data_IF_688195807933
#
_entry.id   IF_688195807933
#
_cell.length_a   1.000
_cell.length_b   1.000
_cell.length_c   1.000
_cell.angle_alpha   90.00
_cell.angle_beta   90.00
_cell.angle_gamma   90.00
#
_symmetry.space_group_name_H-M   'P 1'
#
loop_
_entity.id
_entity.type
_entity.pdbx_description
1 polymer ?
#
# COMPACT_ATOMS: atom_id res chain seq x y z
N UNK A 1 17.85 0.75 -10.62
CA UNK A 1 17.24 -0.53 -11.89
C UNK A 1 16.04 0.02 -12.45
N UNK A 2 15.88 0.48 -13.82
CA UNK A 2 14.91 1.67 -13.90
C UNK A 2 13.40 1.16 -14.22
N UNK A 3 13.58 -0.86 -14.46
CA UNK A 3 12.29 -1.57 -14.48
C UNK A 3 11.15 -0.70 -13.41
N UNK A 4 12.34 -0.70 -11.98
CA UNK A 4 11.19 -0.29 -10.85
C UNK A 4 10.09 1.25 -10.65
N UNK A 5 10.94 1.91 -11.65
CA UNK A 5 10.33 3.13 -11.97
C UNK A 5 8.98 3.08 -12.72
N UNK A 6 9.12 1.83 -13.78
CA UNK A 6 7.55 1.43 -14.88
C UNK A 6 7.01 0.66 -13.76
N UNK A 7 7.40 -0.21 -12.95
CA UNK A 7 6.03 -0.72 -11.85
C UNK A 7 5.65 0.47 -11.27
N UNK A 8 5.98 1.12 -10.38
CA UNK A 8 5.40 2.14 -9.67
C UNK A 8 4.27 3.03 -10.72
N UNK A 9 4.59 3.62 -11.63
CA UNK A 9 3.61 4.17 -12.93
C UNK A 9 2.08 3.24 -12.72
N UNK A 10 2.76 1.62 -13.13
CA UNK A 10 1.18 0.94 -13.09
C UNK A 10 0.82 0.61 -11.93
N UNK A 11 1.32 1.24 -11.06
CA UNK A 11 0.73 1.20 -9.37
C UNK A 11 -0.11 2.42 -9.04
N UNK A 12 0.53 3.67 -9.91
CA UNK A 12 -0.25 4.90 -10.00
C UNK A 12 -2.26 4.82 -10.33
N UNK A 13 -2.55 6.01 -9.75
CA UNK A 13 -3.91 6.24 -10.62
C UNK A 13 -3.70 6.21 -11.86
N UNK A 14 -4.26 5.09 -13.19
CA UNK A 14 -4.44 5.76 -14.02
C UNK A 14 -4.58 6.67 -14.54
N UNK A 15 -3.61 7.43 -15.68
CA UNK A 15 -3.73 8.63 -16.05
C UNK A 15 -3.72 8.55 -17.84
N UNK A 16 -3.77 9.80 -18.39
CA UNK A 16 -3.39 10.33 -19.48
C UNK A 16 -2.62 10.22 -20.43
N UNK A 17 -1.42 10.41 -19.28
CA UNK A 17 0.23 10.41 -19.79
C UNK A 17 0.49 9.27 -20.12
N UNK A 18 0.13 8.11 -19.20
CA UNK A 18 0.42 6.47 -19.36
C UNK A 18 0.13 5.63 -20.21
N UNK A 19 -1.33 6.32 -20.93
CA UNK A 19 -2.20 5.84 -21.52
C UNK A 19 -1.78 6.07 -23.33
N UNK A 20 -0.81 7.72 -23.27
CA UNK A 20 -0.64 8.27 -24.50
C UNK A 20 1.05 7.17 -24.79
N UNK A 21 1.92 7.14 -23.63
CA UNK A 21 3.03 6.38 -23.56
C UNK A 21 3.23 4.87 -23.75
N UNK A 22 1.97 4.32 -23.72
CA UNK A 22 1.84 2.74 -23.48
C UNK A 22 2.90 1.95 -24.29
N UNK A 23 3.19 2.14 -25.11
CA UNK A 23 3.71 1.85 -26.19
C UNK A 23 6.00 1.61 -25.37
N UNK A 24 5.84 2.66 -24.77
CA UNK A 24 7.01 2.42 -24.29
C UNK A 24 7.25 1.71 -22.83
N UNK A 25 5.95 1.66 -22.15
CA UNK A 25 5.98 1.32 -21.07
C UNK A 25 6.07 -0.27 -21.37
N UNK A 26 5.06 -0.82 -22.72
CA UNK A 26 4.84 -1.65 -22.94
C UNK A 26 6.14 -2.98 -23.39
N UNK A 27 7.04 -1.64 -24.24
CA UNK A 27 8.41 -2.16 -24.62
C UNK A 27 9.29 -2.58 -23.27
N UNK A 28 9.35 -1.75 -21.99
CA UNK A 28 10.15 -1.67 -21.18
C UNK A 28 10.08 -3.31 -20.33
N UNK A 29 8.70 -3.22 -20.41
CA UNK A 29 7.83 -4.42 -19.68
C UNK A 29 8.44 -5.81 -20.44
N UNK A 30 8.28 -6.01 -21.38
CA UNK A 30 9.09 -6.43 -22.44
C UNK A 30 10.33 -7.50 -22.23
N UNK A 31 11.39 -6.56 -21.99
CA UNK A 31 12.27 -6.26 -21.99
C UNK A 31 13.10 -6.66 -20.61
N UNK A 32 12.28 -6.10 -19.55
CA UNK A 32 12.77 -6.17 -17.93
C UNK A 32 11.81 -6.87 -17.21
N UNK A 33 10.75 -7.02 -17.46
CA UNK A 33 10.09 -7.90 -16.81
C UNK A 33 9.13 -8.42 -17.48
N UNK A 34 9.70 -9.46 -18.44
CA UNK A 34 8.23 -10.20 -19.65
C UNK A 34 7.10 -10.94 -18.41
N UNK A 35 7.13 -11.14 -17.28
CA UNK A 35 6.30 -12.03 -16.10
C UNK A 35 5.53 -10.59 -16.04
N UNK A 36 5.70 -9.62 -16.75
CA UNK A 36 4.36 -8.60 -16.37
C UNK A 36 3.62 -8.35 -17.75
N UNK A 37 3.84 -8.70 -18.47
CA UNK A 37 3.88 -8.55 -20.11
C UNK A 37 1.73 -8.98 -20.41
N UNK A 38 1.64 -9.48 -19.87
CA UNK A 38 0.17 -10.25 -20.47
C UNK A 38 -0.94 -9.05 -19.39
N UNK A 39 -0.55 -8.90 -18.12
CA UNK A 39 -1.13 -8.03 -17.35
C UNK A 39 -1.11 -6.30 -17.90
N UNK A 40 0.03 -5.88 -18.12
CA UNK A 40 0.36 -4.58 -18.19
C UNK A 40 -0.43 -4.41 -19.84
N UNK A 41 -0.39 -4.97 -20.88
CA UNK A 41 -0.99 -5.31 -22.22
C UNK A 41 -2.56 -5.25 -22.12
N UNK A 42 -3.25 -6.11 -21.00
CA UNK A 42 -4.47 -6.02 -20.34
C UNK A 42 -4.98 -4.60 -19.65
N UNK A 43 -4.00 -3.97 -18.62
CA UNK A 43 -3.96 -3.06 -18.65
C UNK A 43 -4.54 -1.95 -19.68
N UNK A 44 -3.13 -1.39 -19.66
CA UNK A 44 -3.12 -0.35 -21.05
C UNK A 44 -3.83 -0.60 -22.20
N UNK A 45 -4.49 -1.95 -22.45
CA UNK A 45 -5.41 -1.45 -24.15
C UNK A 45 -6.71 -1.35 -23.44
N UNK A 46 -7.53 -1.50 -22.24
CA UNK A 46 -8.71 -1.05 -21.78
C UNK A 46 -8.81 0.53 -21.43
N UNK A 47 -10.52 0.76 -21.55
CA UNK A 47 -10.88 1.83 -21.49
C UNK A 47 -10.41 2.37 -19.85
N UNK A 48 -9.76 3.88 -20.12
CA UNK A 48 -8.94 4.85 -18.96
C UNK A 48 -9.94 4.55 -17.87
N UNK A 49 -11.35 5.31 -18.62
CA UNK A 49 -11.97 5.06 -17.08
C UNK A 49 -12.32 3.72 -16.32
N UNK A 50 -12.35 3.20 -17.09
CA UNK A 50 -12.80 1.61 -16.58
C UNK A 50 -11.81 1.31 -15.47
N UNK A 51 -10.70 1.04 -15.90
CA UNK A 51 -9.20 1.21 -15.01
C UNK A 51 -9.35 1.94 -13.64
N UNK A 52 -9.30 3.68 -14.20
CA UNK A 52 -9.45 4.54 -12.63
C UNK A 52 -10.66 4.14 -11.68
N UNK A 53 -11.69 3.66 -12.53
CA UNK A 53 -12.58 3.09 -11.47
C UNK A 53 -12.32 1.93 -10.76
N UNK A 54 -11.62 1.09 -11.36
CA UNK A 54 -11.19 -0.19 -10.87
C UNK A 54 -10.14 0.28 -9.65
N UNK A 55 -9.46 0.91 -10.25
CA UNK A 55 -8.37 0.99 -9.14
C UNK A 55 -8.54 1.91 -7.84
N UNK A 56 -9.92 2.95 -8.25
CA UNK A 56 -10.37 3.62 -6.71
C UNK A 56 -10.93 2.19 -5.55
N UNK A 57 -11.67 1.43 -6.57
CA UNK A 57 -12.43 0.41 -6.01
C UNK A 57 -10.91 -0.60 -5.42
N UNK A 58 -10.34 -0.79 -5.60
CA UNK A 58 -8.85 -1.78 -5.16
C UNK A 58 -7.98 -0.85 -3.88
N UNK A 59 -7.69 0.50 -4.49
CA UNK A 59 -6.80 1.23 -3.44
C UNK A 59 -7.16 2.29 -2.91
N UNK A 60 -8.06 2.85 -3.24
CA UNK A 60 -8.59 4.14 -2.04
C UNK A 60 -9.92 4.06 -1.49
N UNK A 61 -10.84 2.54 -1.79
CA UNK A 61 -11.71 2.55 -0.76
C UNK A 61 -11.16 1.70 0.88
N UNK A 62 -10.36 1.13 0.69
CA UNK A 62 -10.64 0.56 2.15
C UNK A 62 -8.38 1.09 2.60
N UNK A 63 -8.37 0.31 4.01
CA UNK A 63 -7.09 0.74 4.46
C UNK A 63 -6.31 -0.59 4.03
N UNK A 64 -6.66 -1.41 4.11
CA UNK A 64 -6.16 -2.99 3.62
C UNK A 64 -4.86 -3.66 2.58
N UNK A 65 -5.65 -2.81 1.36
CA UNK A 65 -5.11 -2.46 0.14
C UNK A 65 -4.17 -1.60 -0.07
N UNK A 66 -3.96 -0.08 0.88
CA UNK A 66 -3.61 0.70 0.78
C UNK A 66 -1.78 1.02 0.08
N UNK A 67 -1.18 1.92 -1.21
CA UNK A 67 -0.31 1.52 -1.24
C UNK A 67 0.72 2.40 -0.06
N UNK A 68 0.49 2.46 0.99
CA UNK A 68 0.92 3.46 1.93
C UNK A 68 1.73 2.13 2.90
N UNK A 69 3.32 2.03 2.48
CA UNK A 69 3.85 0.79 3.27
C UNK A 69 3.67 1.45 4.55
N UNK A 70 3.70 2.82 5.41
CA UNK A 70 3.74 2.18 6.77
C UNK A 70 2.32 2.33 7.55
N UNK A 71 1.17 2.39 6.75
CA UNK A 71 0.20 1.81 6.77
C UNK A 71 0.03 0.50 7.35
N UNK A 72 1.09 -0.74 6.95
CA UNK A 72 1.19 -2.00 6.96
C UNK A 72 2.04 -2.14 8.03
N UNK A 73 2.86 -1.49 8.72
CA UNK A 73 3.40 -1.93 9.75
C UNK A 73 3.52 -0.80 10.90
N UNK A 74 3.13 0.23 11.21
CA UNK A 74 3.02 1.09 12.44
C UNK A 74 1.71 1.67 12.35
N UNK A 75 0.49 1.16 11.80
CA UNK A 75 -0.90 1.82 12.38
C UNK A 75 -0.57 3.22 12.79
N UNK A 76 -1.53 3.79 13.50
CA UNK A 76 -1.52 5.40 14.18
C UNK A 76 -0.39 5.26 14.72
N UNK A 77 0.85 4.24 15.58
CA UNK A 77 1.74 4.11 16.44
C UNK A 77 2.63 6.00 16.08
N UNK A 78 3.09 6.32 17.11
CA UNK A 78 4.08 7.59 17.42
C UNK A 78 5.32 7.03 15.95
N UNK A 79 5.68 5.49 16.46
CA UNK A 79 6.52 5.05 15.41
C UNK A 79 6.76 5.63 13.85
N UNK A 80 5.62 5.62 13.06
CA UNK A 80 5.48 6.20 11.59
C UNK A 80 5.71 7.31 11.62
N UNK A 81 5.45 9.03 11.92
CA UNK A 81 6.09 9.96 12.23
C UNK A 81 7.61 10.11 12.35
N UNK A 82 8.31 9.11 12.97
CA UNK A 82 9.76 9.08 13.06
C UNK A 82 9.83 8.51 11.58
N UNK A 83 9.57 7.50 11.44
CA UNK A 83 10.25 6.13 10.18
C UNK A 83 9.49 7.53 9.18
N UNK A 84 8.97 8.23 8.74
CA UNK A 84 8.58 8.94 7.56
C UNK A 84 9.81 10.22 7.80
N UNK A 85 10.23 10.92 8.74
CA UNK A 85 11.35 11.41 8.79
C UNK A 85 12.84 11.35 8.51
N UNK A 86 12.83 9.33 8.94
CA UNK A 86 13.98 8.86 8.34
C UNK A 86 14.11 8.57 6.84
N UNK A 87 12.70 8.13 6.33
CA UNK A 87 12.41 7.65 4.97
C UNK A 87 13.06 9.32 4.17
N UNK A 88 12.50 10.34 4.70
CA UNK A 88 12.87 11.60 3.89
C UNK A 88 14.41 11.87 3.74
N UNK A 89 14.89 11.91 5.12
CA UNK A 89 16.46 11.64 5.08
C UNK A 89 17.17 10.89 3.83
N UNK A 90 16.63 9.97 3.66
CA UNK A 90 16.98 9.06 2.53
C UNK A 90 17.01 9.32 1.24
N UNK A 91 15.74 9.95 1.15
CA UNK A 91 15.58 10.29 -0.20
C UNK A 91 16.22 11.71 -0.75
N UNK A 92 16.67 12.68 0.58
CA UNK A 92 17.69 13.68 0.22
C UNK A 92 19.11 13.14 -0.02
N UNK A 93 19.55 12.35 0.15
CA UNK A 93 21.05 12.07 0.04
C UNK A 93 20.84 11.67 -1.08
N UNK A 94 19.76 11.17 -2.32
CA UNK A 94 19.85 11.06 -3.40
C UNK A 94 19.81 12.11 -3.70
N UNK A 95 19.07 13.39 -3.32
CA UNK A 95 18.67 14.41 -4.15
C UNK A 95 17.00 14.22 -4.65
N UNK A 96 16.45 13.55 -4.49
CA UNK A 96 15.32 13.15 -4.38
C UNK A 96 14.82 14.44 -3.66
N UNK A 97 13.82 15.30 -4.12
CA UNK A 97 12.76 16.41 -3.39
C UNK A 97 11.47 16.07 -3.49
N UNK A 98 10.89 15.74 -2.74
CA UNK A 98 8.92 15.61 -2.68
C UNK A 98 8.48 16.79 -2.78
N UNK A 99 6.98 16.34 -3.23
CA UNK A 99 6.19 17.31 -3.47
C UNK A 99 5.11 17.54 -2.25
N UNK A 100 5.06 18.53 -1.66
CA UNK A 100 4.21 18.91 -0.58
C UNK A 100 3.20 17.98 -0.10
N UNK A 101 2.77 17.51 -1.28
CA UNK A 101 1.42 17.11 -1.37
C UNK A 101 1.70 15.18 -1.24
N UNK A 102 2.85 14.80 -1.43
CA UNK A 102 2.81 13.13 -1.45
C UNK A 102 3.52 13.13 -0.19
N UNK A 103 3.27 11.54 0.46
CA UNK A 103 4.10 10.95 1.59
C UNK A 103 4.43 10.52 1.50
N UNK A 104 6.07 10.18 2.04
CA UNK A 104 7.21 9.34 1.57
C UNK A 104 7.14 7.80 1.54
N UNK A 105 6.25 7.40 2.21
CA UNK A 105 5.97 6.10 2.07
C UNK A 105 5.06 5.59 1.26
N UNK A 106 4.55 5.77 0.18
CA UNK A 106 3.96 5.80 -0.77
C UNK A 106 4.74 5.37 -1.56
N UNK A 107 3.99 3.77 -1.83
CA UNK A 107 4.73 2.59 -2.68
C UNK A 107 5.55 3.01 -4.08
N UNK A 108 4.80 3.61 -5.07
CA UNK A 108 4.80 3.80 -6.48
C UNK A 108 6.78 4.79 -6.08
N UNK A 109 6.09 6.48 -5.27
CA UNK A 109 7.54 6.89 -4.66
C UNK A 109 8.82 6.00 -4.28
N UNK A 110 8.20 5.62 -3.18
CA UNK A 110 9.73 4.10 -2.81
C UNK A 110 10.43 3.61 -3.97
N UNK A 111 9.52 3.13 -4.71
CA UNK A 111 10.34 2.65 -5.97
C UNK A 111 11.01 3.61 -7.15
N UNK A 112 10.33 4.66 -7.11
CA UNK A 112 11.08 5.61 -7.79
C UNK A 112 11.98 5.89 -7.30
N UNK A 113 12.65 5.80 -5.74
CA UNK A 113 13.83 6.13 -4.91
C UNK A 113 14.90 5.20 -5.12
N UNK A 114 14.11 3.73 -5.43
CA UNK A 114 14.93 2.38 -5.46
C UNK A 114 15.00 2.17 -6.95
N UNK A 115 14.77 2.94 -7.84
CA UNK A 115 15.06 3.12 -9.26
C UNK A 115 16.62 4.10 -9.95
N UNK A 116 16.88 5.03 -8.64
CA UNK A 116 17.85 6.00 -9.10
C UNK A 116 19.42 5.41 -8.23
N UNK A 117 18.68 4.44 -7.23
CA UNK A 117 20.30 3.26 -6.47
C UNK A 117 20.69 2.43 -7.29
N UNK A 118 21.92 2.13 -7.07
CA UNK A 118 22.76 1.08 -7.49
C UNK A 118 21.21 -0.45 -7.40
N UNK A 119 21.64 -1.68 -8.11
CA UNK A 119 20.94 -2.84 -8.34
C UNK A 119 20.80 -3.35 -7.38
N UNK A 120 21.89 -3.43 -6.53
CA UNK A 120 22.46 -4.18 -5.04
C UNK A 120 21.45 -3.55 -4.12
N UNK A 121 21.60 -2.03 -3.97
CA UNK A 121 20.89 -1.55 -3.12
C UNK A 121 19.30 -1.51 -3.38
N UNK A 122 18.81 -1.32 -4.43
CA UNK A 122 17.74 -1.53 -5.07
C UNK A 122 17.28 -3.07 -4.41
N UNK A 123 17.48 -3.88 -4.68
CA UNK A 123 17.11 -5.21 -4.55
C UNK A 123 17.19 -5.34 -2.92
N UNK A 124 18.09 -4.93 -1.92
CA UNK A 124 17.62 -4.74 -0.64
C UNK A 124 16.70 -4.02 0.16
N UNK A 125 16.72 -2.64 -0.64
CA UNK A 125 15.38 -1.93 -0.36
C UNK A 125 14.13 -2.87 -0.74
N UNK A 126 13.66 -3.45 -1.48
CA UNK A 126 12.94 -4.32 -1.72
C UNK A 126 12.37 -5.61 -0.85
N UNK A 127 13.90 -5.70 -0.37
CA UNK A 127 13.66 -7.10 0.65
C UNK A 127 13.18 -6.56 1.71
N UNK A 128 13.60 -5.11 1.91
CA UNK A 128 13.46 -4.62 3.69
C UNK A 128 12.06 -4.58 3.60
N UNK A 129 11.08 -4.61 2.19
CA UNK A 129 9.45 -3.88 2.17
C UNK A 129 8.93 -5.52 1.80
N UNK A 130 9.85 -6.83 1.40
CA UNK A 130 9.13 -7.93 1.03
C UNK A 130 7.86 -8.79 2.00
N UNK A 131 8.15 -8.37 3.86
CA UNK A 131 6.79 -9.16 3.89
C UNK A 131 5.32 -8.15 3.97
N UNK A 132 5.84 -6.51 3.56
CA UNK A 132 4.23 -5.91 3.53
C UNK A 132 3.82 -6.49 1.41
N UNK A 133 4.91 -6.49 1.01
CA UNK A 133 4.73 -6.71 -0.84
C UNK A 133 3.67 -7.69 -0.79
N UNK A 134 4.04 -8.95 -0.25
CA UNK A 134 3.59 -10.26 0.18
C UNK A 134 2.14 -10.40 0.98
N UNK A 135 2.37 -9.21 1.10
CA UNK A 135 0.62 -9.11 2.06
C UNK A 135 0.10 -8.48 1.33
N UNK A 136 0.17 -7.37 0.67
CA UNK A 136 -0.49 -6.65 0.00
C UNK A 136 -0.91 -7.69 -1.50
N UNK A 137 0.21 -7.91 -2.19
CA UNK A 137 -0.15 -9.01 -3.65
C UNK A 137 -1.06 -10.30 -2.84
N UNK A 138 -1.11 -11.27 -1.41
CA UNK A 138 -1.98 -11.67 -1.49
C UNK A 138 -3.59 -11.28 -0.83
N UNK A 139 -3.73 -10.35 -0.22
CA UNK A 139 -4.77 -9.13 -0.31
C UNK A 139 -5.66 -8.79 -1.65
N UNK A 140 -4.82 -8.55 -2.74
CA UNK A 140 -5.18 -8.41 -3.86
C UNK A 140 -5.80 -9.59 -4.74
N UNK A 141 -4.68 -10.64 -4.73
CA UNK A 141 -4.87 -12.12 -4.99
C UNK A 141 -6.44 -12.50 -4.91
N UNK A 142 -6.45 -12.57 -3.10
CA UNK A 142 -7.63 -12.98 -2.25
C UNK A 142 -9.00 -12.33 -2.78
N UNK A 143 -8.92 -11.16 -3.04
CA UNK A 143 -9.46 -9.83 -4.23
C UNK A 143 -9.99 -10.32 -5.98
N UNK A 144 -9.16 -11.17 -6.25
CA UNK A 144 -9.10 -11.23 -7.84
C UNK A 144 -8.37 -9.94 -8.36
N UNK A 145 -7.83 -8.86 -7.75
CA UNK A 145 -8.02 -8.18 -8.38
C UNK A 145 -5.90 -8.23 -8.91
N UNK A 146 -6.19 -8.08 -10.21
CA UNK A 146 -4.96 -8.31 -11.31
C UNK A 146 -3.76 -7.91 -10.86
N UNK A 147 -3.82 -7.10 -9.78
CA UNK A 147 -2.54 -5.76 -9.30
C UNK A 147 -1.35 -6.55 -8.71
N UNK A 148 -2.19 -7.95 -8.45
CA UNK A 148 -1.13 -8.78 -7.57
C UNK A 148 0.10 -9.13 -8.26
N UNK A 149 0.08 -9.03 -9.34
CA UNK A 149 1.39 -9.51 -10.65
C UNK A 149 2.03 -8.67 -10.04
N UNK A 150 1.87 -7.16 -10.01
CA UNK A 150 3.01 -6.51 -9.68
C UNK A 150 4.06 -6.59 -8.63
N UNK A 151 3.14 -7.13 -7.79
CA UNK A 151 3.61 -7.33 -6.40
C UNK A 151 4.70 -8.56 -6.27
N UNK A 152 4.06 -9.65 -6.59
CA UNK A 152 4.96 -10.72 -7.08
C UNK A 152 6.07 -10.62 -8.33
N UNK A 153 6.19 -9.61 -9.40
CA UNK A 153 7.59 -9.31 -9.85
C UNK A 153 8.51 -8.65 -8.86
N UNK A 154 7.91 -7.44 -7.99
CA UNK A 154 8.79 -6.95 -6.89
C UNK A 154 9.41 -7.78 -6.17
N UNK A 155 8.73 -8.87 -5.78
CA UNK A 155 9.21 -9.61 -4.79
C UNK A 155 10.49 -10.71 -5.92
N UNK A 156 9.84 -11.20 -7.40
CA UNK A 156 10.96 -12.01 -7.67
C UNK A 156 12.61 -11.10 -8.05
N UNK A 157 12.24 -9.94 -8.53
CA UNK A 157 13.27 -8.78 -8.61
C UNK A 157 14.06 -8.66 -7.79
N UNK A 158 13.47 -8.92 -6.41
CA UNK A 158 14.30 -8.87 -5.28
C UNK A 158 14.97 -10.28 -4.97
N UNK A 159 14.63 -11.19 -5.69
CA UNK A 159 15.12 -12.52 -5.14
C UNK A 159 14.34 -13.00 -3.61
N UNK A 160 13.45 -12.71 -3.40
CA UNK A 160 12.60 -13.12 -2.16
C UNK A 160 11.76 -14.11 -2.67
N UNK A 161 12.11 -15.45 -1.66
CA UNK A 161 11.27 -16.14 -1.07
C UNK A 161 10.08 -16.37 -0.94
N UNK A 162 9.63 -15.84 -0.48
CA UNK A 162 7.93 -14.76 -0.14
C UNK A 162 7.30 -14.24 -1.38
N UNK A 163 5.95 -14.39 -1.56
CA UNK A 163 5.11 -14.75 -2.65
C UNK A 163 3.46 -14.13 -2.10
N UNK A 164 2.75 -13.80 -3.37
CA UNK A 164 1.03 -13.48 -2.25
C UNK A 164 0.44 -14.64 -2.24
N UNK A 165 1.22 -15.85 -2.53
CA UNK A 165 0.86 -17.39 -2.03
C UNK A 165 1.04 -17.40 -0.74
N UNK A 166 2.30 -16.90 -0.37
CA UNK A 166 3.21 -17.20 0.92
C UNK A 166 2.51 -17.07 2.20
N UNK A 167 1.46 -15.90 1.84
CA UNK A 167 0.56 -14.90 3.30
C UNK A 167 -0.98 -15.74 2.65
N UNK A 168 -1.38 -16.79 1.91
CA UNK A 168 -3.07 -17.21 1.73
C UNK A 168 -3.75 -17.16 2.71
N UNK A 169 -2.97 -17.94 3.99
CA UNK A 169 -3.78 -18.17 5.02
C UNK A 169 -3.79 -17.04 6.42
N UNK A 170 -2.78 -16.83 6.23
CA UNK A 170 -2.93 -15.11 6.71
C UNK A 170 -4.37 -14.16 6.54
N UNK A 171 -4.17 -14.05 5.22
CA UNK A 171 -4.87 -12.94 4.40
C UNK A 171 -6.41 -13.99 4.50
N UNK A 172 -6.86 -15.13 4.55
CA UNK A 172 -8.04 -15.54 4.89
C UNK A 172 -8.68 -15.32 5.88
N UNK A 173 -8.23 -15.34 6.86
CA UNK A 173 -8.72 -15.03 8.35
C UNK A 173 -8.67 -13.33 8.89
N UNK A 174 -8.74 -12.62 7.63
CA UNK A 174 -8.94 -10.96 7.89
C UNK A 174 -10.29 -10.85 7.10
N UNK A 175 -10.60 -10.00 8.11
CA UNK A 175 -12.23 -9.22 7.80
C UNK A 175 -11.69 -8.27 6.62
N UNK A 176 -12.80 -7.95 6.14
CA UNK A 176 -13.32 -7.42 4.51
C UNK A 176 -13.31 -5.66 5.24
N UNK A 177 -12.73 -4.63 4.60
CA UNK A 177 -12.70 -3.02 4.70
C UNK A 177 -13.10 -2.50 4.01
N UNK A 178 -13.44 -2.86 2.96
CA UNK A 178 -13.89 -2.15 1.64
C UNK A 178 -15.05 -2.75 1.43
N UNK A 179 -16.02 -3.11 1.92
CA UNK A 179 -17.05 -3.52 2.20
C UNK A 179 -18.23 -2.46 2.20
N UNK A 180 -19.48 -1.95 1.89
CA UNK A 180 -20.37 -1.18 2.56
C UNK A 180 -20.86 -1.36 3.58
N UNK A 181 -20.92 -2.15 3.63
CA UNK A 181 -21.01 -2.57 5.60
C UNK A 181 -20.12 -2.04 6.77
N UNK A 182 -18.40 -2.40 6.01
CA UNK A 182 -17.32 -2.05 6.77
C UNK A 182 -17.09 -0.40 6.95
N UNK A 183 -17.57 0.39 5.60
CA UNK A 183 -17.39 1.42 5.20
C UNK A 183 -18.62 2.42 6.52
N UNK A 184 -19.73 1.86 5.89
CA UNK A 184 -21.24 2.53 6.93
C UNK A 184 -20.80 2.38 8.03
N UNK A 185 -19.76 1.72 9.07
CA UNK A 185 -19.67 1.47 10.57
C UNK A 185 -19.03 1.71 10.87
N UNK A 186 -18.00 2.48 10.00
CA UNK A 186 -16.92 3.44 10.04
C UNK A 186 -17.68 4.68 10.49
N UNK A 187 -18.35 5.19 9.43
CA UNK A 187 -19.04 6.60 9.51
C UNK A 187 -20.34 6.50 10.35
N UNK A 188 -20.79 5.35 10.77
CA UNK A 188 -22.17 5.90 11.43
C UNK A 188 -22.00 6.28 13.15
N UNK A 189 -22.39 7.21 13.26
CA UNK A 189 -22.12 8.20 14.92
C UNK A 189 -22.81 7.36 15.48
N UNK A 190 -22.16 7.37 16.81
CA UNK A 190 -23.02 6.64 17.89
C UNK A 190 -23.80 7.47 18.53
N UNK A 191 -25.77 7.14 18.50
CA UNK A 191 -26.47 8.36 18.72
C UNK A 191 -26.34 8.98 19.95
N UNK A 192 -25.92 10.32 19.96
CA UNK A 192 -25.92 11.32 21.54
C UNK A 192 -27.44 11.09 21.83
N UNK A 193 -27.02 9.97 22.90
CA UNK A 193 -27.89 9.89 24.01
C UNK A 193 -28.15 11.41 25.00
N UNK A 194 -28.76 12.46 24.20
CA UNK A 194 -28.67 13.62 25.70
C UNK A 194 -29.66 13.36 26.41
N UNK A 195 -29.81 11.98 26.95
CA UNK A 195 -30.45 11.70 28.37
C UNK A 195 -29.63 10.39 28.89
N UNK A 196 -28.65 11.10 29.96
CA UNK A 196 -27.79 9.89 31.17
C UNK A 196 -28.70 10.41 32.20
N UNK A 197 -29.32 9.61 32.68
CA UNK A 197 -30.36 9.94 34.05
C UNK A 197 -29.18 9.72 35.29
N UNK A 198 -27.58 10.55 35.14
CA UNK A 198 -27.18 10.56 35.99
C UNK A 198 -25.89 11.86 35.95
N UNK A 199 -26.90 12.96 36.76
CA UNK A 199 -26.22 13.72 37.09
C UNK A 199 -25.50 13.47 38.50
N UNK A 200 -24.08 12.77 37.84
CA UNK A 200 -22.94 13.31 39.11
C UNK A 200 -22.23 12.55 38.38
N UNK A 201 -20.98 13.36 37.04
CA UNK A 201 -19.79 13.14 37.59
C UNK A 201 -18.73 13.82 36.48
N UNK A 202 -18.60 15.12 36.75
CA UNK A 202 -17.59 15.72 35.48
C UNK A 202 -16.41 15.50 35.75
N UNK A 203 -16.13 14.31 35.14
CA UNK A 203 -14.34 14.01 34.91
C UNK A 203 -14.72 12.84 33.62
N UNK A 204 -15.93 11.97 33.02
CA UNK A 204 -15.31 11.48 32.01
C UNK A 204 -15.66 11.97 30.56
N UNK A 205 -14.49 13.27 30.27
CA UNK A 205 -15.06 13.76 28.67
C UNK A 205 -15.43 12.65 27.29
N UNK A 206 -16.52 12.55 26.54
CA UNK A 206 -16.70 12.33 25.63
C UNK A 206 -15.72 11.90 25.01
N UNK A 207 -14.60 13.00 24.63
CA UNK A 207 -13.74 12.99 23.59
C UNK A 207 -12.29 12.06 23.82
N UNK A 208 -12.11 11.62 25.06
CA UNK A 208 -11.58 10.57 25.27
C UNK A 208 -11.72 9.04 24.89
N UNK A 209 -13.30 9.00 24.68
CA UNK A 209 -13.63 7.86 24.01
C UNK A 209 -13.68 7.77 22.50
N UNK A 210 -13.65 8.93 21.74
CA UNK A 210 -13.48 9.17 20.58
C UNK A 210 -11.98 9.28 19.87
N UNK A 211 -11.03 9.35 20.52
CA UNK A 211 -9.94 9.19 20.48
C UNK A 211 -9.34 7.55 20.39
N UNK A 212 -10.27 6.94 20.91
CA UNK A 212 -10.05 5.48 20.88
C UNK A 212 -10.48 5.08 19.91
N UNK A 213 -11.81 5.16 19.01
CA UNK A 213 -12.56 4.74 18.61
C UNK A 213 -11.30 4.79 16.97
N UNK A 214 -10.58 5.39 16.45
CA UNK A 214 -9.62 5.28 15.26
C UNK A 214 -8.29 3.94 15.63
N UNK A 215 -8.19 3.65 17.34
CA UNK A 215 -7.25 2.63 17.66
C UNK A 215 -7.71 1.23 17.47
N UNK A 216 -9.16 1.28 17.17
CA UNK A 216 -9.89 -0.63 17.57
C UNK A 216 -9.99 -1.09 16.63
N UNK A 217 -10.85 -0.42 15.40
CA UNK A 217 -11.71 -1.26 14.79
C UNK A 217 -11.22 -1.30 13.01
N UNK A 218 -10.86 -2.55 12.56
CA UNK A 218 -10.52 -3.34 11.82
C UNK A 218 -9.04 -2.86 11.30
N UNK A 219 -8.21 -3.23 12.80
CA UNK A 219 -6.75 -2.88 12.29
C UNK A 219 -5.95 -4.21 11.32
N UNK A 220 -5.67 -3.69 10.17
CA UNK A 220 -4.95 -4.87 9.13
C UNK A 220 -4.11 -5.76 9.91
N UNK A 221 -3.99 -6.85 10.25
CA UNK A 221 -2.96 -7.18 10.40
C UNK A 221 -1.04 -6.82 10.01
N UNK A 222 -0.69 -6.42 11.03
CA UNK A 222 0.19 -5.56 10.70
C UNK A 222 1.47 -6.61 10.23
N UNK A 223 2.70 -6.58 9.51
CA UNK A 223 3.76 -7.88 9.46
C UNK A 223 4.92 -6.85 10.49
N UNK A 224 5.25 -7.82 11.84
CA UNK A 224 6.00 -8.05 12.24
C UNK A 224 7.52 -7.60 11.22
N UNK A 225 8.64 -6.69 11.14
CA UNK A 225 9.42 -6.66 10.32
C UNK A 225 10.81 -7.31 11.17
N UNK A 226 10.69 -7.15 12.46
CA UNK A 226 11.72 -7.45 13.03
C UNK A 226 11.98 -9.12 13.72
N UNK A 227 11.57 -9.93 13.15
CA UNK A 227 11.33 -11.36 12.78
C UNK A 227 12.61 -12.00 12.10
N UNK A 228 13.15 -10.63 11.20
CA UNK A 228 14.01 -11.50 9.98
C UNK A 228 15.50 -11.12 10.37
N UNK A 229 15.62 -10.63 11.01
CA UNK A 229 17.20 -10.54 11.19
C UNK A 229 17.49 -11.53 12.35
N UNK A 230 18.51 -12.55 11.40
CA UNK A 230 19.35 -13.51 12.01
C UNK A 230 20.57 -12.83 12.55
N UNK A 231 20.66 -12.79 14.11
CA UNK A 231 22.57 -12.73 14.47
C UNK A 231 22.91 -13.21 13.98
#
# INVERSE_FOLDING_TARGET
MQILKVIGLLMEYPDELLWECKEDALALIRRDAPMLTDFTHNLLNAPLLDKQAEWCEVFDRGRTTSLLLFEHVHAESRDRGQAMVDLLAEYEKVGLQLDCRELPDYLPLYLEYLSVLSDDQAKEGLLNVAPILALLGGRLKQREAPWYALFDALLQLAGSSLSSDSVTKQVNSEERDDTRQALDAVWEEEQVKFIEDNATACDSSPLNQYQRRFSQDVAPQYVDISAGGGK
#
